data_IF_813550458253
#
_entry.id   IF_813550458253
#
_cell.length_a   1.000
_cell.length_b   1.000
_cell.length_c   1.000
_cell.angle_alpha   90.00
_cell.angle_beta   90.00
_cell.angle_gamma   90.00
#
_symmetry.space_group_name_H-M   'P 1'
#
loop_
_entity.id
_entity.type
_entity.pdbx_description
1 polymer ?
#
# COMPACT_ATOMS: atom_id res chain seq x y z
N UNK A 1 -6.05 20.80 -2.88
CA UNK A 1 -6.48 19.77 -2.11
C UNK A 1 -7.75 19.46 -2.79
N UNK A 2 -8.39 17.76 -3.67
CA UNK A 2 -9.45 17.63 -4.59
C UNK A 2 -10.34 16.74 -3.45
N UNK A 3 -11.64 17.23 -2.80
CA UNK A 3 -12.60 15.81 -2.32
C UNK A 3 -13.63 15.38 -2.88
N UNK A 4 -13.38 14.36 -3.50
CA UNK A 4 -14.26 13.18 -3.99
C UNK A 4 -15.34 12.33 -3.38
N UNK A 5 -16.38 12.37 -3.67
CA UNK A 5 -17.42 11.76 -2.89
C UNK A 5 -17.30 10.29 -3.72
N UNK A 6 -17.67 9.47 -2.87
CA UNK A 6 -17.81 7.66 -2.98
C UNK A 6 -18.54 7.63 -4.10
N UNK A 7 -18.32 6.71 -5.62
CA UNK A 7 -18.84 6.57 -6.89
C UNK A 7 -17.69 6.58 -8.14
N UNK A 8 -18.33 6.62 -9.40
CA UNK A 8 -17.68 6.19 -10.62
C UNK A 8 -17.10 8.00 -10.81
N UNK A 9 -15.82 8.00 -11.18
CA UNK A 9 -15.13 9.08 -11.61
C UNK A 9 -14.30 9.25 -12.77
N UNK A 10 -14.10 10.51 -13.15
CA UNK A 10 -13.14 10.05 -14.72
C UNK A 10 -11.75 11.14 -14.38
N UNK A 11 -10.67 10.66 -14.31
CA UNK A 11 -9.78 11.64 -14.72
C UNK A 11 -9.30 12.12 -16.36
N UNK A 12 -9.72 13.55 -16.61
CA UNK A 12 -9.37 13.81 -17.65
C UNK A 12 -8.15 14.49 -17.72
N UNK A 13 -6.68 13.76 -18.60
CA UNK A 13 -5.28 14.54 -18.52
C UNK A 13 -5.15 15.60 -19.53
N UNK A 14 -4.50 16.40 -19.53
CA UNK A 14 -4.15 17.76 -20.39
C UNK A 14 -4.25 17.24 -22.06
N UNK A 15 -3.89 16.11 -22.36
CA UNK A 15 -4.15 15.49 -23.96
C UNK A 15 -5.15 15.35 -23.80
N UNK A 16 -6.04 15.14 -23.56
CA UNK A 16 -7.24 14.58 -23.19
C UNK A 16 -7.98 12.99 -23.18
N UNK A 17 -6.74 12.44 -22.89
CA UNK A 17 -7.06 11.34 -22.15
C UNK A 17 -8.00 10.40 -20.74
N UNK A 18 -8.96 10.40 -21.11
CA UNK A 18 -9.58 9.83 -19.76
C UNK A 18 -9.95 8.25 -19.26
N UNK A 19 -9.54 8.30 -18.12
CA UNK A 19 -9.08 7.27 -17.13
C UNK A 19 -10.01 7.07 -16.15
N UNK A 20 -10.87 6.10 -16.39
CA UNK A 20 -12.39 6.38 -15.50
C UNK A 20 -11.78 5.51 -13.96
N UNK A 21 -12.32 5.67 -12.79
CA UNK A 21 -11.98 5.12 -11.52
C UNK A 21 -13.22 5.39 -10.57
N UNK A 22 -12.95 4.49 -9.64
CA UNK A 22 -13.93 4.23 -8.52
C UNK A 22 -13.29 4.97 -7.05
N UNK A 23 -14.02 5.68 -6.28
CA UNK A 23 -13.84 6.15 -5.44
C UNK A 23 -14.51 5.62 -3.87
N UNK A 24 -14.26 4.30 -3.69
CA UNK A 24 -14.60 4.15 -2.32
C UNK A 24 -15.50 4.71 -0.53
N UNK A 25 -15.95 4.40 -0.08
CA UNK A 25 -16.71 4.79 0.81
C UNK A 25 -15.84 5.22 2.35
N UNK A 26 -14.87 4.04 2.29
CA UNK A 26 -13.57 4.05 3.30
C UNK A 26 -12.57 4.46 3.06
N UNK A 27 -12.31 5.15 1.83
CA UNK A 27 -11.22 5.91 1.48
C UNK A 27 -10.79 6.78 2.43
N UNK A 28 -9.47 7.08 2.63
CA UNK A 28 -8.53 7.83 3.62
C UNK A 28 -7.98 8.31 2.88
N UNK A 29 -7.65 8.95 1.68
CA UNK A 29 -7.46 10.22 0.96
C UNK A 29 -6.63 9.06 -0.39
N UNK A 30 -5.37 9.46 -0.90
CA UNK A 30 -4.39 9.03 -1.92
C UNK A 30 -4.30 10.41 -2.70
N UNK A 31 -3.06 10.18 -3.59
CA UNK A 31 -2.20 10.64 -4.96
C UNK A 31 -3.35 10.74 -5.90
N UNK A 32 -3.41 11.79 -6.76
CA UNK A 32 -3.48 11.33 -8.15
C UNK A 32 -2.21 12.09 -8.61
N UNK A 33 -1.42 11.02 -9.47
CA UNK A 33 -0.06 11.06 -10.28
C UNK A 33 -0.20 10.62 -11.55
N UNK A 34 -1.15 12.25 -12.09
CA UNK A 34 -1.26 11.83 -13.96
C UNK A 34 0.02 11.88 -14.90
N UNK A 35 0.89 12.45 -14.38
CA UNK A 35 1.95 12.56 -14.70
C UNK A 35 3.02 11.24 -14.52
N UNK A 36 2.95 10.58 -13.55
CA UNK A 36 3.58 9.13 -13.35
C UNK A 36 5.05 9.81 -12.23
N UNK A 37 5.23 10.61 -11.75
CA UNK A 37 6.13 10.74 -10.81
C UNK A 37 5.99 10.22 -10.18
N UNK A 38 7.55 9.83 -9.34
CA UNK A 38 7.89 9.14 -8.17
C UNK A 38 7.08 10.07 -6.74
N UNK A 39 6.48 8.52 -6.03
CA UNK A 39 6.47 9.02 -4.51
C UNK A 39 6.76 8.34 -3.44
N UNK A 40 7.31 8.80 -2.71
CA UNK A 40 8.22 7.23 -1.30
C UNK A 40 7.05 7.69 -0.37
N UNK A 41 7.48 6.37 0.70
CA UNK A 41 6.58 6.33 2.07
C UNK A 41 7.71 6.37 2.96
N UNK A 42 7.86 6.94 4.34
CA UNK A 42 9.29 5.98 5.06
C UNK A 42 8.55 6.18 6.47
N UNK A 43 8.27 5.16 7.00
CA UNK A 43 7.55 4.43 8.40
C UNK A 43 8.45 4.80 9.19
N UNK A 44 8.30 5.56 10.38
CA UNK A 44 8.86 6.18 11.50
C UNK A 44 8.80 5.43 12.66
N UNK A 45 9.47 5.13 13.69
CA UNK A 45 8.73 4.65 15.14
C UNK A 45 8.90 5.89 15.87
N UNK A 46 7.56 6.33 16.27
CA UNK A 46 7.41 6.67 17.03
C UNK A 46 7.47 6.14 18.81
N UNK A 47 8.36 5.75 19.63
CA UNK A 47 8.25 5.14 20.81
C UNK A 47 8.65 6.09 21.91
N UNK A 48 7.88 5.27 23.49
CA UNK A 48 9.11 5.71 24.57
C UNK A 48 10.31 5.49 24.67
N UNK A 49 11.18 6.26 24.85
CA UNK A 49 12.39 5.68 25.23
C UNK A 49 12.18 3.84 25.99
N UNK A 50 13.74 3.41 25.15
CA UNK A 50 13.30 1.87 25.66
C UNK A 50 12.20 0.95 25.30
N UNK A 51 11.08 1.28 24.39
CA UNK A 51 10.44 0.86 23.79
C UNK A 51 10.33 0.70 22.19
N UNK A 52 11.21 1.29 21.39
CA UNK A 52 11.75 1.68 19.77
C UNK A 52 11.77 0.40 19.33
N UNK A 53 12.22 -1.18 19.79
CA UNK A 53 12.46 -2.36 19.62
C UNK A 53 11.64 -2.82 19.50
N UNK A 54 10.04 -2.52 20.00
CA UNK A 54 8.72 -2.99 19.99
C UNK A 54 7.84 -3.16 18.74
N UNK A 55 8.52 -2.19 18.14
CA UNK A 55 8.05 -1.64 16.44
C UNK A 55 9.29 -2.18 15.27
N UNK A 56 8.75 -3.30 14.86
CA UNK A 56 9.85 -3.51 13.39
C UNK A 56 8.87 -2.89 12.37
N UNK A 57 8.77 -1.92 11.67
CA UNK A 57 8.22 -1.70 10.11
C UNK A 57 9.25 -2.50 9.33
N UNK A 58 8.51 -3.06 8.31
CA UNK A 58 8.88 -4.19 7.64
C UNK A 58 10.13 -3.43 6.38
N UNK A 59 11.33 -3.41 6.45
CA UNK A 59 12.34 -3.18 5.06
C UNK A 59 12.03 -3.47 4.07
N UNK A 60 12.27 -2.28 2.81
CA UNK A 60 11.91 -3.18 1.57
C UNK A 60 13.55 -2.26 0.49
N UNK A 61 13.89 -2.91 -0.37
CA UNK A 61 14.92 -2.66 -0.90
C UNK A 61 14.70 -1.41 -1.69
N UNK A 62 14.58 -0.15 -2.46
CA UNK A 62 14.60 1.03 -2.99
C UNK A 62 15.93 1.41 -3.54
N UNK A 63 15.52 1.75 -5.47
CA UNK A 63 16.56 2.16 -6.28
C UNK A 63 16.38 3.80 -6.42
N UNK A 64 17.33 4.72 -6.02
CA UNK A 64 16.82 6.01 -6.41
C UNK A 64 17.64 6.30 -6.81
N UNK A 65 17.80 6.96 -7.98
CA UNK A 65 18.97 7.51 -9.35
C UNK A 65 20.00 6.24 -9.17
N UNK A 66 19.82 5.12 -9.24
CA UNK A 66 20.95 4.18 -9.24
C UNK A 66 21.38 3.96 -7.64
N UNK A 67 21.07 4.86 -6.93
CA UNK A 67 21.55 4.51 -5.36
C UNK A 67 20.68 3.50 -4.86
N UNK A 68 20.91 2.17 -4.93
CA UNK A 68 20.37 1.37 -3.34
C UNK A 68 20.07 1.66 -2.18
N UNK A 69 19.03 2.02 -1.28
CA UNK A 69 18.67 1.73 -0.04
C UNK A 69 17.77 0.82 0.59
N UNK A 70 18.52 0.04 1.85
CA UNK A 70 17.30 -1.11 2.59
C UNK A 70 16.78 0.14 3.38
N UNK A 71 15.68 0.05 3.74
CA UNK A 71 14.62 0.67 5.09
C UNK A 71 13.07 0.64 4.93
N UNK A 72 12.59 1.29 5.73
CA UNK A 72 10.89 1.16 5.85
C UNK A 72 10.17 2.19 4.74
N UNK A 73 10.78 1.88 3.64
CA UNK A 73 10.62 2.80 2.38
C UNK A 73 9.94 2.21 1.69
N UNK A 74 8.87 2.89 0.79
CA UNK A 74 8.38 2.38 -0.18
C UNK A 74 8.24 3.51 -1.69
N UNK A 75 7.91 3.16 -2.67
CA UNK A 75 8.13 4.07 -3.84
C UNK A 75 6.84 3.47 -4.61
N UNK A 76 5.90 4.63 -5.49
CA UNK A 76 5.09 4.04 -6.69
C UNK A 76 5.23 5.32 -7.29
N UNK A 77 5.32 5.16 -8.77
CA UNK A 77 4.80 5.69 -10.06
C UNK A 77 3.05 6.01 -10.21
N UNK A 78 2.16 5.28 -9.50
CA UNK A 78 1.04 4.93 -9.86
C UNK A 78 -0.09 6.25 -10.18
N UNK A 79 -0.74 6.15 -10.94
CA UNK A 79 -1.62 6.97 -11.47
C UNK A 79 -2.56 7.31 -10.30
N UNK A 80 -2.97 5.96 -9.93
CA UNK A 80 -3.64 6.71 -8.61
C UNK A 80 -2.98 5.97 -7.46
N UNK A 81 -2.44 6.81 -6.08
CA UNK A 81 -1.73 6.14 -5.20
C UNK A 81 -2.94 6.12 -4.09
N UNK A 82 -3.57 4.49 -3.82
CA UNK A 82 -4.10 4.55 -2.55
C UNK A 82 -4.03 4.95 -1.13
N UNK A 83 -3.87 5.69 -0.35
CA UNK A 83 -4.16 6.04 0.83
C UNK A 83 -4.19 4.79 2.02
N UNK A 84 -5.00 3.85 1.58
CA UNK A 84 -5.51 2.39 2.31
C UNK A 84 -4.14 1.59 2.16
N UNK A 85 -3.03 1.65 1.51
CA UNK A 85 -2.33 0.52 0.88
C UNK A 85 -0.51 1.66 1.10
N UNK A 86 -0.78 3.01 0.54
CA UNK A 86 -0.04 3.32 0.62
C UNK A 86 0.67 3.60 2.04
N UNK A 87 -0.54 4.17 3.03
CA UNK A 87 -0.66 4.71 4.73
C UNK A 87 -0.02 6.40 4.62
N UNK A 88 0.05 7.36 3.81
CA UNK A 88 0.24 8.46 3.79
C UNK A 88 -0.36 9.22 5.71
N UNK A 89 0.36 8.80 6.41
CA UNK A 89 -0.47 9.63 7.65
C UNK A 89 -0.18 11.11 7.91
N UNK A 90 1.15 11.65 6.95
CA UNK A 90 1.41 12.78 7.02
C UNK A 90 1.72 13.03 5.57
N UNK A 91 1.02 14.34 4.78
CA UNK A 91 0.90 14.09 3.38
C UNK A 91 2.27 14.91 2.98
N UNK A 92 2.40 14.83 1.62
CA UNK A 92 3.27 15.49 0.77
C UNK A 92 3.26 16.82 1.24
N UNK A 93 4.05 17.50 1.61
CA UNK A 93 4.61 19.32 1.90
C UNK A 93 4.06 19.24 3.33
N UNK A 94 3.79 17.99 4.17
CA UNK A 94 3.90 18.49 5.63
C UNK A 94 5.09 18.45 6.47
N UNK A 95 5.71 19.03 7.36
CA UNK A 95 6.76 18.47 8.09
C UNK A 95 6.45 17.05 8.87
N UNK A 96 7.38 16.07 8.79
CA UNK A 96 7.18 15.15 10.10
C UNK A 96 7.49 15.54 11.28
N UNK A 97 6.36 15.67 12.61
CA UNK A 97 6.55 15.63 12.92
C UNK A 97 7.50 15.19 14.59
N UNK A 98 8.20 15.98 15.08
CA UNK A 98 9.65 15.14 15.85
C UNK A 98 8.66 14.52 17.13
N UNK A 99 7.61 14.71 17.74
CA UNK A 99 7.33 14.07 18.80
C UNK A 99 5.34 14.15 18.24
N UNK A 100 5.02 12.64 19.17
CA UNK A 100 3.30 12.77 18.44
C UNK A 100 2.53 12.51 20.06
N UNK A 101 0.88 12.70 20.11
CA UNK A 101 0.59 12.61 21.19
C UNK A 101 0.07 11.31 21.18
N UNK A 102 -0.47 9.98 21.88
CA UNK A 102 -0.91 9.11 21.72
C UNK A 102 -1.67 9.03 22.77
N UNK A 103 -3.13 8.84 23.22
CA UNK A 103 -4.05 8.93 24.18
C UNK A 103 -4.18 8.09 24.31
N UNK A 104 -3.98 6.46 23.85
CA UNK A 104 -3.99 5.46 24.46
C UNK A 104 -2.79 5.31 25.29
N UNK A 105 -2.76 5.33 26.97
CA UNK A 105 -2.08 4.82 27.96
C UNK A 105 -1.59 4.03 27.76
N UNK A 106 -2.01 2.94 27.23
CA UNK A 106 -1.07 1.58 27.14
C UNK A 106 -0.10 1.12 26.48
N UNK A 107 -0.33 2.07 25.48
CA UNK A 107 0.40 2.29 23.89
C UNK A 107 2.02 2.82 24.40
N UNK A 108 2.67 1.95 23.84
CA UNK A 108 4.41 2.62 24.40
C UNK A 108 4.98 3.07 23.30
N UNK A 109 4.08 3.16 21.80
CA UNK A 109 4.79 4.04 20.43
C UNK A 109 3.57 3.17 19.00
N UNK A 110 3.85 4.19 18.70
CA UNK A 110 3.30 4.32 17.33
C UNK A 110 4.37 4.28 15.81
N UNK A 111 3.90 3.23 14.90
CA UNK A 111 4.35 3.68 13.50
C UNK A 111 3.33 4.61 12.70
N UNK A 112 4.33 5.60 12.26
CA UNK A 112 3.53 6.27 11.29
C UNK A 112 4.19 6.40 10.15
N UNK A 113 3.93 7.00 8.89
CA UNK A 113 4.56 7.21 7.37
C UNK A 113 4.04 8.61 7.17
N UNK A 114 5.03 9.30 6.33
CA UNK A 114 4.92 10.61 5.69
C UNK A 114 5.48 10.52 4.01
N UNK A 115 4.15 10.66 3.33
CA UNK A 115 4.58 11.12 1.60
C UNK A 115 5.32 11.88 1.59
N UNK A 116 6.20 11.58 0.67
CA UNK A 116 7.14 12.64 -0.02
C UNK A 116 7.30 12.73 -1.56
N UNK A 117 7.22 13.82 -2.63
CA UNK A 117 7.65 13.83 -3.18
C UNK A 117 9.22 13.72 -3.67
N UNK A 118 9.85 12.89 -4.68
CA UNK A 118 11.54 12.33 -4.78
C UNK A 118 12.63 13.15 -4.06
N UNK A 119 12.31 14.54 -4.57
CA UNK A 119 13.46 15.51 -3.81
C UNK A 119 13.00 15.57 -2.46
N UNK A 120 11.72 16.33 -1.54
CA UNK A 120 11.15 15.71 -0.52
C UNK A 120 12.04 14.63 0.54
N UNK A 121 11.91 13.92 -0.23
CA UNK A 121 12.56 12.34 0.33
C UNK A 121 13.92 12.57 0.12
N UNK A 122 14.67 12.27 -0.76
CA UNK A 122 15.74 13.19 -0.75
C UNK A 122 16.63 13.98 0.63
N UNK A 123 16.11 14.90 0.60
CA UNK A 123 16.47 15.76 1.21
C UNK A 123 16.06 15.29 2.69
N UNK A 124 15.13 14.75 3.04
CA UNK A 124 14.40 13.94 4.51
C UNK A 124 15.91 12.87 4.78
N UNK A 125 15.88 12.33 3.69
CA UNK A 125 17.02 10.82 4.21
C UNK A 125 18.41 11.27 3.84
N UNK A 126 18.89 12.46 3.66
CA UNK A 126 19.95 12.30 3.92
C UNK A 126 20.13 13.25 5.49
N UNK A 127 19.13 14.03 5.92
CA UNK A 127 19.03 14.91 7.19
C UNK A 127 19.11 13.81 8.28
N UNK A 128 18.34 13.03 7.77
CA UNK A 128 17.96 11.56 9.14
C UNK A 128 19.51 10.94 9.10
N UNK A 129 19.80 10.91 8.32
CA UNK A 129 20.80 10.08 8.22
C UNK A 129 22.37 10.40 7.99
N UNK A 130 22.29 11.72 8.09
CA UNK A 130 23.49 11.99 7.71
C UNK A 130 24.89 12.12 6.74
N UNK A 131 24.24 11.67 6.12
CA UNK A 131 25.01 11.22 4.55
C UNK A 131 24.07 11.52 3.64
N UNK A 132 24.92 12.36 2.66
CA UNK A 132 24.44 12.78 1.64
C UNK A 132 24.34 11.33 0.15
N UNK A 133 22.82 11.43 -0.11
CA UNK A 133 22.81 9.89 -0.80
C UNK A 133 23.08 9.94 -1.92
N UNK A 134 23.85 11.24 -2.89
CA UNK A 134 24.86 10.78 -3.81
C UNK A 134 25.93 11.12 -3.66
N UNK A 135 27.17 10.92 -3.37
CA UNK A 135 28.67 11.10 -3.54
C UNK A 135 29.15 11.82 -4.55
N UNK A 136 30.11 12.41 -4.36
CA UNK A 136 31.07 13.21 -5.63
C UNK A 136 31.26 11.96 -7.35
N UNK A 137 31.04 10.80 -7.02
CA UNK A 137 31.82 9.56 -7.60
C UNK A 137 30.13 9.04 -8.18
N UNK A 138 29.13 9.41 -7.67
CA UNK A 138 27.55 8.32 -8.35
C UNK A 138 27.16 9.16 -9.57
N UNK A 139 26.88 8.67 -10.47
CA UNK A 139 27.06 9.50 -11.87
C UNK A 139 25.41 9.99 -11.48
N UNK A 140 25.62 11.57 -11.42
CA UNK A 140 24.19 12.15 -11.26
C UNK A 140 23.33 12.42 -12.48
N UNK A 141 23.45 11.25 -13.17
CA UNK A 141 22.71 11.16 -14.96
C UNK A 141 22.29 9.69 -14.49
N UNK A 142 21.65 8.69 -13.41
CA UNK A 142 21.02 7.64 -13.71
C UNK A 142 19.57 8.28 -13.31
N UNK A 143 18.76 8.32 -13.96
CA UNK A 143 17.41 8.18 -13.71
C UNK A 143 16.50 6.80 -12.95
N UNK A 144 17.47 5.65 -12.83
CA UNK A 144 17.06 4.63 -12.67
C UNK A 144 16.92 4.42 -11.24
N UNK A 145 15.41 4.39 -10.57
CA UNK A 145 14.36 4.45 -10.01
C UNK A 145 13.41 2.85 -9.59
N UNK A 146 13.11 2.78 -8.72
CA UNK A 146 12.46 1.10 -8.51
C UNK A 146 11.45 1.55 -7.73
N UNK A 147 9.98 0.60 -8.38
CA UNK A 147 8.57 0.42 -7.81
C UNK A 147 8.52 -0.64 -6.88
N UNK A 148 8.10 -0.24 -5.57
CA UNK A 148 7.84 -1.25 -4.66
C UNK A 148 6.57 -1.71 -4.60
N UNK A 149 5.58 -0.53 -4.74
CA UNK A 149 4.35 -0.70 -5.11
C UNK A 149 3.55 -0.23 -6.31
N UNK A 150 2.65 -0.94 -7.45
CA UNK A 150 2.13 -0.71 -8.35
C UNK A 150 1.03 -0.25 -8.27
N UNK A 151 -0.03 -0.42 -7.37
CA UNK A 151 -1.31 -0.30 -7.16
C UNK A 151 -2.12 -1.56 -7.96
N UNK A 152 -1.50 -2.50 -8.10
CA UNK A 152 -2.47 -3.58 -9.06
C UNK A 152 -3.59 -4.04 -8.69
N UNK A 153 -4.66 -3.50 -8.79
CA UNK A 153 -6.14 -4.42 -8.14
C UNK A 153 -6.38 -5.75 -9.37
N UNK A 154 -5.60 -5.91 -10.60
CA UNK A 154 -6.29 -7.21 -11.39
C UNK A 154 -6.12 -8.18 -10.35
N UNK A 155 -7.90 -8.71 -10.53
CA UNK A 155 -7.97 -10.27 -9.47
C UNK A 155 -6.95 -11.15 -9.87
N UNK A 156 -6.22 -11.68 -8.54
CA UNK A 156 -5.24 -12.63 -8.69
C UNK A 156 -5.93 -13.76 -8.85
N UNK A 157 -4.78 -14.86 -9.56
CA UNK A 157 -5.30 -16.37 -9.23
C UNK A 157 -4.34 -17.31 -8.62
N UNK A 158 -4.45 -18.21 -8.35
CA UNK A 158 -3.88 -19.43 -7.66
C UNK A 158 -4.34 -20.78 -8.35
N UNK A 159 -3.13 -21.56 -8.30
CA UNK A 159 -3.23 -22.92 -8.43
C UNK A 159 -2.35 -23.85 -7.43
N UNK A 160 -3.34 -24.50 -6.53
CA UNK A 160 -3.02 -25.29 -5.72
C UNK A 160 -3.29 -26.68 -5.66
N UNK A 161 -2.42 -27.47 -5.53
CA UNK A 161 -3.06 -28.88 -4.94
C UNK A 161 -3.80 -29.49 -4.13
N UNK A 162 -3.92 -28.61 -3.13
CA UNK A 162 -4.90 -28.96 -1.83
C UNK A 162 -6.14 -28.70 -2.74
N UNK A 163 -7.02 -29.71 -2.71
CA UNK A 163 -8.50 -29.38 -3.05
C UNK A 163 -9.13 -28.12 -2.27
N UNK A 164 -9.00 -28.05 -1.10
CA UNK A 164 -9.63 -27.13 0.00
C UNK A 164 -9.43 -26.01 -0.17
N UNK A 165 -7.71 -25.82 0.10
CA UNK A 165 -7.34 -24.12 -0.46
C UNK A 165 -8.36 -24.11 -1.72
N UNK A 166 -7.76 -24.99 -2.90
CA UNK A 166 -8.15 -23.97 -4.10
C UNK A 166 -9.51 -23.86 -4.11
N UNK A 167 -10.51 -24.70 -3.64
CA UNK A 167 -12.15 -24.07 -3.42
C UNK A 167 -11.99 -22.69 -2.43
N UNK A 168 -11.21 -22.33 -1.22
CA UNK A 168 -11.40 -21.48 -1.01
C UNK A 168 -10.59 -19.92 -1.80
N UNK A 169 -10.11 -20.37 -2.43
CA UNK A 169 -9.40 -19.47 -3.62
C UNK A 169 -10.02 -18.90 -4.52
N UNK A 170 -11.07 -20.11 -4.78
CA UNK A 170 -12.08 -19.13 -6.00
C UNK A 170 -12.91 -19.05 -4.86
N UNK A 171 -13.09 -18.86 -3.86
CA UNK A 171 -14.66 -18.49 -3.61
C UNK A 171 -14.29 -16.42 -2.92
N UNK A 172 -12.83 -16.71 -3.02
CA UNK A 172 -12.45 -15.16 -2.94
C UNK A 172 -12.01 -14.48 -4.07
N UNK A 173 -11.95 -15.01 -5.52
CA UNK A 173 -12.00 -14.99 -6.58
C UNK A 173 -13.25 -14.32 -7.04
N UNK A 174 -14.05 -15.14 -6.90
CA UNK A 174 -15.26 -14.71 -7.30
C UNK A 174 -15.96 -13.62 -6.26
N UNK A 175 -15.84 -13.64 -4.63
CA UNK A 175 -16.51 -12.06 -4.65
C UNK A 175 -15.86 -11.02 -4.74
N UNK A 176 -14.09 -11.20 -5.12
CA UNK A 176 -13.09 -10.31 -5.84
C UNK A 176 -13.88 -9.51 -7.34
N UNK A 177 -14.33 -10.40 -8.06
CA UNK A 177 -14.94 -10.14 -9.27
C UNK A 177 -16.41 -9.29 -9.19
N UNK A 178 -17.14 -9.74 -8.20
CA UNK A 178 -18.36 -8.99 -7.50
C UNK A 178 -17.89 -7.63 -7.33
N UNK A 179 -16.48 -7.54 -5.96
CA UNK A 179 -16.22 -6.23 -5.96
C UNK A 179 -15.91 -5.13 -6.24
N UNK A 180 -14.74 -6.16 -7.72
CA UNK A 180 -14.49 -4.77 -8.46
C UNK A 180 -15.32 -4.05 -9.51
N UNK A 181 -16.68 -5.06 -9.79
CA UNK A 181 -17.41 -4.52 -10.62
C UNK A 181 -19.34 -4.00 -9.83
N UNK A 182 -18.66 -3.82 -8.75
CA UNK A 182 -19.67 -3.07 -7.53
C UNK A 182 -19.95 -1.26 -8.14
N UNK A 183 -20.82 -0.87 -8.15
CA UNK A 183 -21.22 0.55 -8.87
C UNK A 183 -21.41 1.27 -7.58
N UNK A 184 -21.67 0.74 -6.61
CA UNK A 184 -22.27 1.66 -5.56
C UNK A 184 -22.05 0.90 -4.18
N UNK A 185 -21.46 2.17 -2.90
CA UNK A 185 -20.81 1.57 -1.67
C UNK A 185 -21.74 0.65 -0.68
N UNK A 186 -23.23 0.50 -1.32
CA UNK A 186 -23.89 -0.48 -0.47
C UNK A 186 -23.56 -2.15 -0.67
N UNK A 187 -23.72 -2.25 -2.10
CA UNK A 187 -23.14 -3.22 -2.44
C UNK A 187 -21.59 -4.09 -1.94
N UNK A 188 -20.64 -2.58 -2.16
CA UNK A 188 -19.10 -2.98 -1.60
C UNK A 188 -19.50 -3.72 -0.09
N UNK A 189 -19.73 -2.86 0.73
CA UNK A 189 -19.89 -2.82 2.27
C UNK A 189 -20.31 -4.88 2.59
N UNK A 190 -21.95 -4.87 1.96
CA UNK A 190 -21.84 -6.04 1.87
C UNK A 190 -20.79 -7.07 1.27
N UNK A 191 -19.76 -6.82 0.47
CA UNK A 191 -19.08 -7.84 -0.16
C UNK A 191 -18.11 -8.04 1.00
N UNK A 192 -17.59 -6.57 1.44
CA UNK A 192 -16.39 -6.63 2.80
C UNK A 192 -17.08 -7.64 3.54
N UNK A 193 -18.19 -7.48 3.84
CA UNK A 193 -19.17 -8.58 5.38
C UNK A 193 -18.62 -10.08 4.91
N UNK A 194 -19.12 -10.14 3.28
CA UNK A 194 -19.05 -11.76 3.25
C UNK A 194 -17.03 -11.80 3.40
N UNK A 195 -16.41 -10.70 2.66
CA UNK A 195 -14.79 -11.18 2.81
C UNK A 195 -14.71 -11.77 4.58
N UNK A 196 -15.06 -10.65 5.26
CA UNK A 196 -15.05 -10.56 6.73
C UNK A 196 -15.25 -12.08 7.53
N UNK A 197 -16.31 -12.87 6.84
CA UNK A 197 -16.63 -14.29 6.52
C UNK A 197 -15.85 -15.53 6.24
N UNK A 198 -15.62 -14.75 5.14
CA UNK A 198 -14.39 -16.15 4.71
C UNK A 198 -13.35 -15.94 5.51
N UNK A 199 -12.48 -14.70 5.96
CA UNK A 199 -11.49 -14.81 6.95
C UNK A 199 -11.33 -15.69 8.00
N UNK A 200 -12.98 -15.35 9.01
CA UNK A 200 -13.17 -16.09 9.63
C UNK A 200 -13.30 -17.65 9.84
N UNK A 201 -13.84 -18.38 8.34
CA UNK A 201 -13.44 -19.74 8.30
C UNK A 201 -12.24 -20.06 7.82
N UNK A 202 -11.52 -18.92 7.15
CA UNK A 202 -10.07 -19.68 7.57
C UNK A 202 -9.34 -19.54 8.68
N UNK A 203 -9.78 -19.08 9.71
CA UNK A 203 -8.81 -19.24 11.06
C UNK A 203 -9.13 -21.41 11.24
N UNK A 204 -10.08 -21.62 10.82
CA UNK A 204 -10.39 -23.14 10.88
C UNK A 204 -9.34 -24.26 9.67
N UNK A 205 -8.57 -23.50 9.20
CA UNK A 205 -7.47 -24.20 8.49
C UNK A 205 -6.50 -24.90 9.08
N UNK A 206 -6.11 -26.26 8.87
CA UNK A 206 -4.84 -26.96 9.58
C UNK A 206 -4.28 -26.89 8.34
N UNK A 207 -3.65 -25.23 8.91
CA UNK A 207 -2.05 -25.19 7.87
C UNK A 207 -1.02 -26.38 9.05
N UNK A 208 -1.05 -27.04 9.52
CA UNK A 208 0.10 -28.01 10.27
C UNK A 208 0.03 -29.05 8.90
N UNK A 209 -1.09 -29.30 8.48
CA UNK A 209 -1.45 -30.48 7.30
C UNK A 209 -0.68 -30.10 6.12
N UNK A 210 -0.53 -28.72 5.67
CA UNK A 210 -0.27 -28.29 4.44
C UNK A 210 1.01 -27.94 4.04
N UNK A 211 1.33 -28.63 2.61
CA UNK A 211 2.98 -28.65 2.56
C UNK A 211 3.21 -26.99 2.68
N UNK A 212 4.58 -26.56 2.37
CA UNK A 212 5.00 -25.31 2.69
C UNK A 212 5.03 -24.36 1.80
N UNK A 213 4.99 -25.52 0.79
CA UNK A 213 5.32 -24.47 -0.61
C UNK A 213 3.95 -23.82 -0.92
N UNK A 214 2.43 -24.91 -1.17
CA UNK A 214 1.49 -24.71 -1.39
C UNK A 214 0.86 -23.43 -0.30
N UNK A 215 1.36 -23.64 1.11
CA UNK A 215 1.28 -22.41 2.08
C UNK A 215 1.35 -21.15 1.43
N UNK A 216 3.00 -20.91 1.44
CA UNK A 216 3.48 -19.52 0.81
C UNK A 216 2.76 -18.94 -0.51
N UNK A 217 2.31 -19.79 -1.45
CA UNK A 217 1.02 -19.81 -2.20
C UNK A 217 -0.06 -18.96 -1.81
N UNK A 218 -0.66 -19.59 -1.10
CA UNK A 218 -2.08 -19.24 -0.47
C UNK A 218 -1.60 -18.07 0.09
N UNK A 219 -0.59 -17.32 0.76
CA UNK A 219 -0.60 -16.47 1.55
C UNK A 219 -0.22 -15.24 0.78
N UNK A 220 0.36 -15.78 -0.13
CA UNK A 220 0.54 -14.56 -1.81
C UNK A 220 -0.60 -13.99 -1.92
N UNK A 221 -1.58 -15.11 -2.45
CA UNK A 221 -2.74 -14.80 -3.11
C UNK A 221 -3.40 -14.30 -1.69
N UNK A 222 -3.76 -14.62 -0.64
CA UNK A 222 -4.07 -13.80 0.52
C UNK A 222 -3.83 -12.47 0.42
N UNK A 223 -2.87 -12.11 0.66
CA UNK A 223 -1.97 -10.69 0.67
C UNK A 223 -2.58 -9.90 -0.44
N UNK A 224 -2.58 -10.58 -1.52
CA UNK A 224 -3.17 -9.47 -3.28
C UNK A 224 -4.92 -9.49 -3.42
N UNK A 225 -5.67 -10.14 -2.35
CA UNK A 225 -6.83 -10.09 -2.08
C UNK A 225 -7.08 -9.29 -1.50
N UNK A 226 -6.81 -9.30 0.13
CA UNK A 226 -6.93 -8.68 1.24
C UNK A 226 -6.63 -6.74 0.38
N UNK A 227 -5.51 -6.64 -0.19
CA UNK A 227 -4.76 -5.16 -0.97
C UNK A 227 -6.20 -4.67 -1.76
N UNK A 228 -6.73 -5.75 -2.29
CA UNK A 228 -8.21 -5.23 -3.75
C UNK A 228 -9.38 -4.93 -2.88
N UNK A 229 -9.58 -5.66 -1.51
CA UNK A 229 -10.68 -5.58 -1.30
C UNK A 229 -10.65 -4.43 -0.09
N UNK A 230 -9.64 -4.11 0.94
CA UNK A 230 -9.30 -2.76 1.49
C UNK A 230 -9.04 -1.75 0.55
N UNK A 231 -9.05 -1.47 -1.00
CA UNK A 231 -8.52 -0.17 -1.61
C UNK A 231 -9.77 0.75 -1.70
N UNK A 232 -9.11 2.07 -1.20
CA UNK A 232 -9.75 3.01 -1.12
C UNK A 232 -10.07 3.64 -2.53
N UNK A 233 -9.58 3.64 -3.56
CA UNK A 233 -9.53 3.64 -5.15
C UNK A 233 -9.30 2.33 -5.84
N UNK A 234 -9.93 2.13 -6.69
CA UNK A 234 -9.76 1.54 -8.47
C UNK A 234 -9.45 2.11 -9.65
N UNK A 235 -9.08 1.47 -10.33
CA UNK A 235 -8.80 1.88 -11.56
C UNK A 235 -9.67 1.63 -12.56
N UNK A 236 -10.07 1.58 -13.21
CA UNK A 236 -10.72 0.81 -14.28
C UNK A 236 -10.73 1.13 -15.92
#
# INVERSE_FOLDING_TARGET
>A
MVELKPGKHVLETSDGKKQPFLVYSKNQGGIINPNRELYYTYNMVYAIENHENKFSPQNTEVVIDGVTLEGPIRSSDAVFIDNNVFRCTYPIGTPFPEEIVIYDKKSKGKIKSKCFRKKEFIDFYEQESGEALHSEHDSLNSNDNSVTNEFDYRIPTVDLSNPELQKRAQDYIALLNEYVNADNNKKQEKIREQYTKLIMNDTNVRYDKIDSEERVKYDNFSRKVNHIIMAGILAK
#
